data_IF_476011783015
#
_entry.id   IF_476011783015
#
_cell.length_a   1.000
_cell.length_b   1.000
_cell.length_c   1.000
_cell.angle_alpha   90.00
_cell.angle_beta   90.00
_cell.angle_gamma   90.00
#
_symmetry.space_group_name_H-M   'P 1'
#
loop_
_entity.id
_entity.type
_entity.pdbx_description
1 polymer ?
#
# COMPACT_ATOMS: atom_id res chain seq x y z
N UNK A 1 21.45 43.25 117.62
CA UNK A 1 20.18 43.33 117.59
C UNK A 1 19.74 42.75 115.95
N UNK A 2 19.73 41.97 115.80
CA UNK A 2 19.12 41.34 114.61
C UNK A 2 18.73 42.23 113.43
N UNK A 3 19.24 42.21 112.24
CA UNK A 3 18.21 42.35 110.93
C UNK A 3 18.65 41.08 110.02
N UNK A 4 17.65 40.21 110.06
CA UNK A 4 18.14 39.44 108.75
C UNK A 4 17.32 40.13 107.44
N UNK A 5 18.25 39.99 106.36
CA UNK A 5 17.20 40.24 104.85
C UNK A 5 18.14 39.68 104.17
N UNK A 6 17.40 38.06 103.50
CA UNK A 6 18.03 37.71 102.55
C UNK A 6 17.08 37.98 100.94
N UNK A 7 18.21 38.67 99.94
CA UNK A 7 17.78 38.66 98.82
C UNK A 7 17.88 37.09 97.43
N UNK A 8 16.83 37.57 96.72
CA UNK A 8 17.34 36.64 95.53
C UNK A 8 16.89 34.89 95.17
N UNK A 9 15.46 35.09 95.33
CA UNK A 9 14.95 33.96 94.75
C UNK A 9 13.78 34.51 93.38
N UNK A 10 13.71 33.94 92.81
CA UNK A 10 12.83 34.36 91.84
C UNK A 10 13.34 35.31 90.31
N UNK A 11 13.85 34.59 89.56
CA UNK A 11 14.38 35.14 88.05
C UNK A 11 14.18 34.04 86.71
N UNK A 12 14.47 33.20 87.23
CA UNK A 12 14.41 31.90 86.43
C UNK A 12 13.17 31.05 86.22
N UNK A 13 12.21 30.85 87.53
CA UNK A 13 10.71 30.48 87.53
C UNK A 13 9.80 31.67 86.39
N UNK A 14 10.00 32.89 86.51
CA UNK A 14 9.28 33.57 85.73
C UNK A 14 9.47 33.17 84.11
N UNK A 15 10.88 33.07 83.76
CA UNK A 15 10.75 32.91 82.03
C UNK A 15 10.16 32.09 81.84
N UNK A 16 10.07 30.88 82.51
CA UNK A 16 9.64 29.28 82.10
C UNK A 16 8.20 29.41 82.00
N UNK A 17 7.61 30.07 82.80
CA UNK A 17 5.96 30.83 83.25
C UNK A 17 5.99 31.40 82.28
N UNK A 18 7.26 32.54 81.42
CA UNK A 18 5.85 33.45 80.45
C UNK A 18 6.16 32.68 78.85
N UNK A 19 7.58 32.02 78.58
CA UNK A 19 7.63 30.27 77.61
C UNK A 19 6.17 29.64 77.78
N UNK A 20 5.96 28.97 78.67
CA UNK A 20 4.42 28.29 78.98
C UNK A 20 3.56 28.58 78.92
N UNK A 21 2.93 30.41 78.95
CA UNK A 21 1.88 30.83 78.85
C UNK A 21 2.09 31.76 77.36
N UNK A 22 3.38 32.24 76.04
CA UNK A 22 3.25 32.23 75.18
C UNK A 22 2.95 30.55 74.37
N UNK A 23 3.06 29.69 74.61
CA UNK A 23 2.79 28.30 74.09
C UNK A 23 1.23 27.81 74.48
N UNK A 24 0.84 28.02 75.68
CA UNK A 24 -0.83 28.20 75.84
C UNK A 24 -1.83 28.93 75.11
N UNK A 25 -1.14 30.33 74.87
CA UNK A 25 -2.11 31.32 74.02
C UNK A 25 -2.08 30.60 72.48
N UNK A 26 -1.40 29.90 71.88
CA UNK A 26 -1.43 29.38 70.67
C UNK A 26 -2.82 28.35 70.37
N UNK A 27 -3.91 28.30 71.42
CA UNK A 27 -5.13 27.78 70.90
C UNK A 27 -6.24 28.72 70.29
N UNK A 28 -5.83 29.88 70.02
CA UNK A 28 -6.31 30.46 68.57
C UNK A 28 -5.54 29.81 67.43
N UNK A 29 -4.79 29.23 66.74
CA UNK A 29 -4.05 28.41 65.82
C UNK A 29 -4.48 27.30 65.31
N UNK A 30 -5.26 26.18 66.28
CA UNK A 30 -6.26 25.16 65.62
C UNK A 30 -7.27 25.29 64.79
N UNK A 31 -8.00 26.38 65.04
CA UNK A 31 -9.27 26.44 63.61
C UNK A 31 -8.61 26.83 62.64
N UNK A 32 -8.08 28.11 62.72
CA UNK A 32 -6.84 29.05 61.53
C UNK A 32 -6.08 27.23 60.89
N UNK A 33 -5.11 27.17 61.33
CA UNK A 33 -4.39 25.71 60.82
C UNK A 33 -5.46 24.38 60.33
N UNK A 34 -6.43 24.50 61.01
CA UNK A 34 -7.49 23.07 59.95
C UNK A 34 -8.43 24.04 58.97
N UNK A 35 -8.82 25.00 58.89
CA UNK A 35 -8.86 26.22 57.65
C UNK A 35 -7.88 25.92 56.78
N UNK A 36 -6.89 26.01 56.87
CA UNK A 36 -5.86 25.82 56.17
C UNK A 36 -5.41 24.96 55.54
N UNK A 37 -5.46 23.64 56.25
CA UNK A 37 -5.02 22.41 55.57
C UNK A 37 -6.42 21.99 54.86
N UNK A 38 -7.34 22.21 54.77
CA UNK A 38 -8.98 22.10 55.01
C UNK A 38 -9.16 22.46 53.76
N UNK A 39 -8.64 24.27 53.19
CA UNK A 39 -8.46 24.70 51.99
C UNK A 39 -7.41 23.62 51.04
N UNK A 40 -6.45 23.43 51.27
CA UNK A 40 -5.02 22.85 50.43
C UNK A 40 -5.70 21.44 50.60
N UNK A 41 -6.32 21.00 50.86
CA UNK A 41 -7.02 19.42 50.76
C UNK A 41 -7.98 19.70 49.82
N UNK A 42 -8.65 20.85 49.45
CA UNK A 42 -9.70 21.05 48.50
C UNK A 42 -8.88 21.39 47.04
N UNK A 43 -8.00 22.12 47.28
CA UNK A 43 -6.76 22.85 46.14
C UNK A 43 -6.50 21.45 45.44
N UNK A 44 -6.21 20.27 46.19
CA UNK A 44 -5.60 19.22 45.74
C UNK A 44 -6.59 18.74 45.18
N UNK A 45 -7.66 18.21 46.04
CA UNK A 45 -8.77 17.33 45.24
C UNK A 45 -9.40 18.30 43.67
N UNK A 46 -9.17 19.73 43.66
CA UNK A 46 -9.28 20.39 42.75
C UNK A 46 -8.66 19.71 41.32
N UNK A 47 -7.35 19.75 41.79
CA UNK A 47 -6.00 19.79 40.92
C UNK A 47 -6.02 18.44 40.31
N UNK A 48 -6.69 17.25 41.35
CA UNK A 48 -6.42 16.24 41.06
C UNK A 48 -7.45 15.58 39.97
N UNK A 49 -8.55 16.31 39.83
CA UNK A 49 -10.13 16.51 39.48
C UNK A 49 -9.70 17.04 37.81
N UNK A 50 -9.03 18.64 38.27
CA UNK A 50 -8.44 18.94 36.69
C UNK A 50 -7.49 17.62 35.63
N UNK A 51 -6.41 17.14 36.67
CA UNK A 51 -6.04 16.47 35.78
C UNK A 51 -6.78 15.16 35.26
N UNK A 52 -7.26 14.26 36.23
CA UNK A 52 -8.20 13.15 35.64
C UNK A 52 -9.18 13.69 34.46
N UNK A 53 -9.56 15.26 34.58
CA UNK A 53 -10.37 16.06 33.01
C UNK A 53 -9.69 15.55 32.35
N UNK A 54 -8.40 16.42 32.14
CA UNK A 54 -7.73 16.62 31.30
C UNK A 54 -7.00 15.37 30.68
N UNK A 55 -6.69 14.37 31.56
CA UNK A 55 -6.32 12.97 31.02
C UNK A 55 -7.56 11.69 30.23
N UNK A 56 -8.17 12.50 30.64
CA UNK A 56 -10.08 11.56 29.81
C UNK A 56 -10.12 12.79 28.52
N UNK A 57 -10.43 13.65 28.35
CA UNK A 57 -10.16 14.41 27.31
C UNK A 57 -9.13 14.07 26.56
N UNK A 58 -7.65 14.22 26.91
CA UNK A 58 -6.77 13.85 26.16
C UNK A 58 -7.43 12.19 25.49
N UNK A 59 -7.47 11.19 25.91
CA UNK A 59 -7.82 9.80 26.18
C UNK A 59 -9.46 9.73 24.85
N UNK A 60 -9.78 10.77 24.94
CA UNK A 60 -11.46 10.82 24.56
C UNK A 60 -10.60 11.03 23.08
N UNK A 61 -10.01 12.12 23.51
CA UNK A 61 -9.57 13.34 21.35
C UNK A 61 -8.10 12.32 21.30
N UNK A 62 -7.85 10.83 21.39
CA UNK A 62 -6.76 10.79 21.10
C UNK A 62 -6.88 9.55 19.70
N UNK A 63 -6.60 10.81 18.76
CA UNK A 63 -6.99 9.97 17.32
C UNK A 63 -6.17 8.77 16.96
N UNK A 64 -7.01 7.59 16.70
CA UNK A 64 -5.78 6.33 16.62
C UNK A 64 -5.39 6.50 15.42
N UNK A 65 -4.14 6.79 15.20
CA UNK A 65 -3.02 6.97 14.20
C UNK A 65 -3.12 5.18 13.17
N UNK A 66 -3.44 4.46 12.65
CA UNK A 66 -3.36 3.40 12.14
C UNK A 66 -1.70 3.19 11.51
N UNK A 67 -0.99 1.65 12.63
CA UNK A 67 0.52 1.63 12.06
C UNK A 67 1.27 1.77 10.31
N UNK A 68 1.81 2.47 10.27
CA UNK A 68 2.30 2.70 9.09
C UNK A 68 1.81 3.86 8.31
N UNK A 69 0.91 4.90 9.19
CA UNK A 69 0.71 6.03 8.10
C UNK A 69 1.92 7.33 8.65
N UNK A 70 2.03 7.91 7.35
CA UNK A 70 2.84 9.03 7.67
C UNK A 70 2.01 10.30 7.87
N UNK A 71 1.68 11.13 8.62
CA UNK A 71 0.99 12.06 8.38
C UNK A 71 1.74 13.25 8.82
N UNK A 72 2.85 13.74 9.06
CA UNK A 72 3.54 14.38 8.75
C UNK A 72 4.25 15.29 8.09
N UNK A 73 3.68 16.73 7.79
CA UNK A 73 4.38 16.78 6.22
C UNK A 73 5.79 16.89 5.89
N UNK A 74 6.38 17.02 7.19
CA UNK A 74 8.15 16.57 6.99
C UNK A 74 8.81 15.35 6.85
N UNK A 75 8.12 14.20 7.73
CA UNK A 75 8.15 12.82 7.31
C UNK A 75 7.76 12.55 6.25
N UNK A 76 6.76 13.16 5.78
CA UNK A 76 5.98 12.96 4.58
C UNK A 76 7.01 13.38 2.87
N UNK A 77 7.93 14.50 3.28
CA UNK A 77 8.30 15.31 2.22
C UNK A 77 10.01 14.40 2.28
N UNK A 78 10.42 13.91 3.33
CA UNK A 78 11.89 13.38 3.71
C UNK A 78 11.58 12.12 3.24
N UNK A 79 9.89 11.12 3.24
CA UNK A 79 9.68 10.04 2.51
C UNK A 79 9.93 9.70 1.13
N UNK A 80 9.01 11.45 0.17
CA UNK A 80 9.16 11.42 -1.13
C UNK A 80 10.51 12.29 -1.36
N UNK A 81 11.52 12.50 -0.78
CA UNK A 81 12.70 12.94 -1.06
C UNK A 81 13.96 11.67 -1.44
N UNK A 82 13.46 10.72 -0.53
CA UNK A 82 14.14 9.41 -0.26
C UNK A 82 13.80 8.64 -1.85
N UNK A 83 12.39 8.53 -1.94
CA UNK A 83 12.02 8.27 -3.55
C UNK A 83 12.70 8.77 -4.35
N UNK A 84 12.87 10.06 -4.56
CA UNK A 84 13.55 10.75 -5.34
C UNK A 84 14.92 10.50 -5.31
N UNK A 85 15.77 10.54 -4.43
CA UNK A 85 17.27 9.96 -4.22
C UNK A 85 17.41 8.84 -4.53
N UNK A 86 16.22 8.32 -4.36
CA UNK A 86 16.73 6.50 -4.90
C UNK A 86 15.75 6.25 -6.18
N UNK A 87 15.64 6.91 -7.18
CA UNK A 87 15.11 7.64 -8.24
C UNK A 87 14.34 6.21 -8.82
N UNK A 88 13.17 6.33 -7.70
CA UNK A 88 12.10 5.10 -7.24
C UNK A 88 10.82 5.75 -8.04
N UNK A 89 10.37 4.96 -8.71
CA UNK A 89 9.40 4.68 -10.03
C UNK A 89 8.21 4.67 -9.35
N UNK A 90 6.98 5.70 -9.41
CA UNK A 90 6.14 6.13 -8.91
C UNK A 90 5.29 5.55 -9.82
N UNK A 91 4.03 4.51 -9.55
CA UNK A 91 2.80 4.11 -10.27
C UNK A 91 1.74 5.27 -9.71
N UNK A 92 1.35 5.87 -11.05
CA UNK A 92 0.08 7.02 -10.33
C UNK A 92 -0.72 6.19 -11.25
N UNK A 93 -2.43 5.76 -10.72
CA UNK A 93 -3.30 5.46 -11.31
C UNK A 93 -4.38 6.71 -11.17
N UNK A 94 -5.20 6.68 -12.33
CA UNK A 94 -5.80 7.85 -12.60
C UNK A 94 -7.57 7.31 -12.05
N UNK A 95 -8.12 8.05 -11.09
CA UNK A 95 -9.60 7.68 -11.07
C UNK A 95 -10.29 8.45 -12.72
N UNK A 96 -11.16 7.01 -12.92
CA UNK A 96 -11.74 8.00 -14.30
C UNK A 96 -12.88 6.98 -13.77
N UNK A 97 -14.09 7.96 -13.52
CA UNK A 97 -15.51 7.88 -13.83
C UNK A 97 -16.62 6.89 -14.69
N UNK A 98 -15.84 6.78 -15.92
CA UNK A 98 -16.20 6.20 -16.93
C UNK A 98 -15.06 5.30 -17.88
N UNK A 99 -13.93 4.84 -17.08
CA UNK A 99 -13.00 4.36 -17.76
C UNK A 99 -11.90 3.28 -16.72
N UNK A 100 -12.17 2.07 -17.54
CA UNK A 100 -10.59 1.84 -16.41
C UNK A 100 -9.96 1.95 -16.21
N UNK A 101 -9.19 2.36 -14.60
CA UNK A 101 -8.43 2.81 -14.19
C UNK A 101 -7.03 2.71 -14.87
N UNK A 102 -6.64 3.86 -15.97
CA UNK A 102 -5.50 4.14 -16.81
C UNK A 102 -4.27 3.62 -15.29
N UNK A 103 -3.46 3.25 -15.30
CA UNK A 103 -1.87 3.73 -14.52
C UNK A 103 -0.72 4.06 -15.53
N UNK A 104 0.35 4.63 -14.95
CA UNK A 104 1.34 5.17 -15.72
C UNK A 104 2.62 5.02 -14.88
N UNK A 105 3.79 4.92 -15.33
CA UNK A 105 5.08 5.48 -14.29
C UNK A 105 5.13 6.69 -14.22
N UNK A 106 5.93 7.13 -13.27
CA UNK A 106 6.37 8.52 -12.96
C UNK A 106 7.51 8.38 -12.33
N UNK A 107 8.49 9.67 -12.47
CA UNK A 107 9.62 9.79 -11.73
C UNK A 107 9.40 11.06 -11.30
N UNK A 108 9.67 11.10 -9.72
CA UNK A 108 9.83 12.32 -9.00
C UNK A 108 11.42 13.12 -9.61
N UNK A 109 11.04 14.47 -10.07
CA UNK A 109 11.77 15.53 -10.51
C UNK A 109 12.35 16.59 -9.00
N UNK A 110 11.14 17.21 -8.66
CA UNK A 110 11.23 17.57 -7.87
C UNK A 110 10.58 18.12 -6.22
N UNK A 111 10.55 18.17 -5.63
CA UNK A 111 9.15 18.22 -4.59
C UNK A 111 9.96 19.84 -3.75
N UNK A 112 8.75 20.33 -3.83
CA UNK A 112 8.98 21.90 -2.97
C UNK A 112 7.48 22.48 -3.65
N UNK A 113 7.50 23.75 -2.74
CA UNK A 113 6.52 24.99 -2.96
C UNK A 113 5.08 24.27 -3.20
N UNK A 114 4.94 23.28 -1.78
CA UNK A 114 3.58 22.48 -1.81
C UNK A 114 3.72 21.67 -2.89
N UNK A 115 4.50 21.03 -4.03
CA UNK A 115 3.64 20.34 -4.84
C UNK A 115 5.14 19.20 -5.14
N UNK A 116 4.68 18.26 -6.08
CA UNK A 116 5.36 17.09 -6.24
C UNK A 116 5.48 17.10 -7.62
N UNK A 117 6.93 17.37 -8.47
CA UNK A 117 6.62 17.19 -9.94
C UNK A 117 6.95 16.13 -10.59
N UNK A 118 6.81 15.35 -11.30
CA UNK A 118 6.61 14.11 -11.84
C UNK A 118 6.69 14.00 -13.09
N UNK A 119 8.05 13.62 -13.68
CA UNK A 119 8.14 13.25 -15.51
C UNK A 119 7.49 11.52 -15.55
N UNK A 120 6.50 12.00 -16.81
CA UNK A 120 5.70 11.02 -17.24
C UNK A 120 6.13 10.42 -18.49
N UNK A 121 6.51 9.65 -18.91
CA UNK A 121 6.43 8.94 -20.41
C UNK A 121 5.48 7.86 -20.75
N UNK A 122 5.19 8.21 -22.03
CA UNK A 122 4.61 7.13 -22.50
C UNK A 122 3.07 7.19 -22.65
N UNK A 123 2.63 8.82 -21.67
CA UNK A 123 1.41 8.87 -21.95
C UNK A 123 0.74 9.99 -23.12
N UNK A 124 0.31 8.95 -24.07
CA UNK A 124 -0.67 10.01 -25.38
C UNK A 124 -1.53 11.09 -24.65
N UNK A 125 -1.99 12.14 -25.31
CA UNK A 125 -2.75 12.70 -25.19
C UNK A 125 -3.60 13.27 -23.36
N UNK A 126 -2.38 13.87 -22.86
CA UNK A 126 -2.37 14.05 -21.37
C UNK A 126 -3.03 15.84 -21.53
N UNK A 127 -3.95 15.81 -21.28
CA UNK A 127 -4.80 17.21 -21.38
C UNK A 127 -4.80 18.17 -19.77
N UNK A 128 -5.18 19.59 -20.22
CA UNK A 128 -5.49 20.15 -19.22
C UNK A 128 -7.15 19.56 -18.53
N UNK A 129 -7.86 19.18 -19.38
CA UNK A 129 -8.96 18.56 -18.06
C UNK A 129 -8.91 17.41 -17.28
N UNK A 130 -7.77 17.03 -17.19
CA UNK A 130 -6.86 15.94 -15.89
C UNK A 130 -6.51 17.26 -14.80
N UNK A 131 -6.44 18.39 -14.70
CA UNK A 131 -6.36 19.34 -13.34
C UNK A 131 -7.51 19.15 -12.61
N UNK A 132 -7.10 18.90 -11.48
CA UNK A 132 -7.79 18.90 -9.96
C UNK A 132 -8.18 17.25 -9.73
N UNK A 133 -8.31 16.22 -10.77
CA UNK A 133 -8.45 14.91 -10.51
C UNK A 133 -7.14 14.50 -9.61
N UNK A 134 -8.40 12.89 -9.33
CA UNK A 134 -7.42 12.28 -7.89
C UNK A 134 -6.75 11.47 -8.34
N UNK A 135 -5.66 11.27 -8.04
CA UNK A 135 -4.91 9.94 -8.40
C UNK A 135 -4.29 9.34 -7.33
N UNK A 136 -4.18 7.98 -7.67
CA UNK A 136 -3.70 7.26 -6.56
C UNK A 136 -1.88 7.14 -6.88
N UNK A 137 -0.98 7.20 -5.90
CA UNK A 137 0.57 7.24 -6.21
C UNK A 137 1.04 5.94 -5.68
N UNK A 138 1.54 5.06 -6.06
CA UNK A 138 2.36 3.74 -5.36
C UNK A 138 3.83 3.81 -5.68
N UNK A 139 4.41 3.74 -4.65
CA UNK A 139 6.25 4.17 -4.54
C UNK A 139 6.68 2.80 -3.84
N UNK A 140 7.86 2.56 -4.09
CA UNK A 140 8.77 2.30 -2.67
C UNK A 140 10.31 2.78 -2.76
N UNK A 141 10.62 2.42 -1.49
CA UNK A 141 11.86 3.06 -0.77
C UNK A 141 12.43 1.63 -0.24
N UNK A 142 13.99 1.83 -0.50
CA UNK A 142 14.92 1.16 0.49
C UNK A 142 15.09 1.34 1.41
N UNK A 143 15.16 0.82 2.51
CA UNK A 143 15.67 1.25 4.12
C UNK A 143 16.92 1.27 4.11
N UNK A 144 17.50 1.35 5.41
CA UNK A 144 19.07 1.45 5.50
C UNK A 144 19.42 0.05 5.58
N UNK A 145 19.02 -1.16 6.06
CA UNK A 145 19.22 -2.64 5.79
C UNK A 145 18.19 -3.30 4.51
N UNK A 146 18.28 -2.42 3.30
CA UNK A 146 17.73 -2.83 1.67
C UNK A 146 17.09 -3.19 1.76
N UNK A 147 15.71 -3.28 2.61
CA UNK A 147 14.78 -3.94 2.57
C UNK A 147 13.28 -2.88 2.31
N UNK A 148 12.72 -3.60 1.22
CA UNK A 148 11.48 -2.37 0.62
C UNK A 148 10.44 -2.42 0.79
N UNK A 149 10.49 -1.09 1.13
CA UNK A 149 9.21 -0.38 2.08
C UNK A 149 8.04 0.39 0.44
N UNK A 150 6.89 -0.30 0.47
CA UNK A 150 5.99 0.34 -0.16
C UNK A 150 4.68 1.04 0.39
N UNK A 151 4.62 2.45 -0.52
CA UNK A 151 4.06 3.48 0.13
C UNK A 151 3.09 3.68 -1.16
N UNK A 152 1.76 4.16 -0.33
CA UNK A 152 0.65 4.96 -1.21
C UNK A 152 0.78 6.17 -0.71
N UNK A 153 -0.19 6.82 -1.58
CA UNK A 153 -1.14 8.24 -1.14
C UNK A 153 -1.75 8.56 -2.20
N UNK A 154 -3.18 9.23 -1.80
CA UNK A 154 -3.80 10.09 -3.22
C UNK A 154 -3.62 11.06 -3.09
N UNK A 155 -3.42 12.10 -3.95
CA UNK A 155 -3.26 13.68 -4.63
C UNK A 155 -4.01 13.58 -5.36
N UNK A 156 -4.07 15.58 -5.66
CA UNK A 156 -4.93 16.09 -6.85
C UNK A 156 -3.92 16.64 -7.75
N UNK A 157 -4.08 16.69 -9.05
CA UNK A 157 -3.57 16.79 -10.56
C UNK A 157 -3.83 18.61 -10.05
N UNK A 158 -2.51 19.22 -9.83
CA UNK A 158 -1.98 20.64 -9.49
C UNK A 158 -1.89 21.68 -11.08
N UNK A 159 -0.90 20.24 -11.69
CA UNK A 159 -0.27 21.35 -12.93
C UNK A 159 0.05 20.05 -14.07
N UNK A 160 0.07 20.72 -15.50
CA UNK A 160 0.50 19.57 -16.66
C UNK A 160 1.08 20.41 -17.05
N UNK A 161 2.23 20.24 -17.80
CA UNK A 161 3.25 20.80 -18.61
C UNK A 161 3.91 19.91 -19.65
N UNK A 162 3.25 19.94 -21.04
CA UNK A 162 4.61 19.01 -21.82
C UNK A 162 5.55 19.88 -22.32
N UNK A 163 6.49 18.42 -21.99
CA UNK A 163 7.80 18.85 -22.38
C UNK A 163 8.20 18.43 -23.98
N UNK A 164 7.82 17.55 -24.36
CA UNK A 164 8.12 16.64 -25.67
C UNK A 164 6.88 16.04 -25.98
N UNK A 165 6.34 15.17 -27.11
CA UNK A 165 5.19 14.92 -27.65
C UNK A 165 5.12 13.44 -26.53
N UNK A 166 6.35 13.18 -26.23
CA UNK A 166 6.36 11.12 -25.38
C UNK A 166 6.30 11.74 -23.77
N UNK A 167 7.01 13.37 -23.50
CA UNK A 167 7.15 13.02 -21.97
C UNK A 167 6.45 14.58 -21.76
N UNK A 168 6.26 14.29 -20.73
CA UNK A 168 4.66 15.55 -19.71
C UNK A 168 5.09 15.24 -18.50
N UNK A 169 5.63 16.78 -17.97
CA UNK A 169 5.59 17.08 -16.20
C UNK A 169 4.09 16.88 -15.93
N UNK A 170 3.80 16.67 -15.15
CA UNK A 170 2.73 16.66 -13.60
C UNK A 170 3.14 16.97 -12.87
N UNK A 171 2.25 18.01 -11.67
CA UNK A 171 2.95 18.73 -11.09
C UNK A 171 1.27 18.19 -10.21
N UNK A 172 1.50 17.47 -9.07
CA UNK A 172 0.71 16.67 -7.93
C UNK A 172 0.81 17.84 -6.47
N UNK A 173 -0.17 18.02 -5.72
CA UNK A 173 0.00 18.66 -4.36
C UNK A 173 0.37 17.53 -3.65
N UNK A 174 1.29 18.05 -2.71
CA UNK A 174 1.80 17.30 -1.80
C UNK A 174 0.48 16.35 -0.75
N UNK A 175 0.37 15.08 -0.59
CA UNK A 175 -0.50 14.21 0.25
C UNK A 175 -0.34 14.92 1.61
N UNK A 176 -1.73 14.93 2.41
CA UNK A 176 -1.95 15.00 3.51
C UNK A 176 -1.53 13.41 4.26
N UNK A 177 -1.35 12.51 3.65
CA UNK A 177 -1.07 11.27 4.22
C UNK A 177 -0.58 10.26 3.67
N UNK A 178 0.32 9.64 3.85
CA UNK A 178 1.48 8.83 3.00
C UNK A 178 0.78 6.99 4.36
N UNK A 179 0.48 6.03 3.12
CA UNK A 179 0.23 4.81 3.84
C UNK A 179 1.20 4.11 3.16
N UNK A 180 1.99 3.62 4.52
CA UNK A 180 2.82 1.92 4.47
C UNK A 180 2.04 0.69 4.27
N UNK A 181 1.59 0.72 2.91
CA UNK A 181 1.09 -0.71 2.63
C UNK A 181 1.75 -1.50 1.83
N UNK A 182 1.22 -3.14 1.64
CA UNK A 182 1.35 -3.83 0.89
C UNK A 182 1.13 -3.64 -0.38
N UNK A 183 1.49 -3.18 -1.34
CA UNK A 183 1.28 -2.84 -2.85
C UNK A 183 0.46 -3.91 -3.72
N UNK A 184 0.37 -5.31 -3.39
CA UNK A 184 0.03 -5.91 -3.68
C UNK A 184 -1.64 -6.51 -2.92
N UNK A 185 -2.56 -6.94 -3.26
CA UNK A 185 -3.95 -7.49 -2.82
C UNK A 185 -3.24 -9.46 -2.66
N UNK A 186 -2.57 -9.51 -3.73
CA UNK A 186 -2.17 -11.24 -3.59
C UNK A 186 -0.48 -11.18 -3.71
N UNK A 187 -0.40 -12.47 -3.36
CA UNK A 187 1.12 -13.06 -3.36
C UNK A 187 1.29 -13.26 -4.82
N UNK A 188 2.61 -12.72 -4.86
CA UNK A 188 2.99 -13.18 -6.47
C UNK A 188 4.05 -14.07 -6.35
N UNK A 189 4.03 -15.19 -7.27
CA UNK A 189 5.21 -16.23 -6.90
C UNK A 189 5.94 -16.14 -8.32
N UNK A 190 7.13 -16.49 -8.23
CA UNK A 190 7.78 -17.02 -9.94
C UNK A 190 7.68 -18.49 -10.34
N UNK A 191 6.53 -19.42 -10.54
CA UNK A 191 6.37 -20.24 -10.47
C UNK A 191 8.18 -21.12 -11.52
N UNK A 192 8.32 -22.53 -11.06
CA UNK A 192 9.28 -22.84 -11.63
C UNK A 192 8.59 -23.58 -13.18
N UNK A 193 9.21 -23.67 -14.31
CA UNK A 193 8.50 -24.03 -15.27
C UNK A 193 8.43 -25.09 -15.79
N UNK A 194 8.89 -25.93 -15.17
CA UNK A 194 7.83 -27.68 -14.46
C UNK A 194 6.83 -27.62 -14.12
N UNK A 195 6.09 -26.68 -13.36
CA UNK A 195 5.01 -26.82 -13.39
C UNK A 195 3.95 -26.12 -14.41
N UNK A 196 4.57 -25.92 -15.46
CA UNK A 196 4.04 -25.20 -16.41
C UNK A 196 3.80 -25.55 -17.96
N UNK A 197 2.22 -26.33 -17.78
CA UNK A 197 1.54 -28.02 -18.76
C UNK A 197 1.80 -26.79 -19.97
N UNK A 198 1.26 -25.59 -20.30
CA UNK A 198 0.83 -24.64 -21.64
C UNK A 198 0.35 -23.40 -21.45
N UNK A 199 0.86 -22.74 -22.39
CA UNK A 199 0.35 -21.14 -22.08
C UNK A 199 -0.60 -21.34 -23.99
N UNK A 200 -1.36 -20.26 -23.78
CA UNK A 200 -1.47 -20.03 -25.37
C UNK A 200 -2.71 -18.75 -25.22
N UNK A 201 -2.38 -17.68 -25.97
CA UNK A 201 -2.77 -16.35 -26.43
C UNK A 201 -3.15 -16.17 -27.59
N UNK A 202 -4.20 -15.23 -27.47
CA UNK A 202 -5.38 -15.08 -28.25
C UNK A 202 -6.02 -13.84 -28.10
N UNK A 203 -5.65 -12.47 -29.26
CA UNK A 203 -6.44 -11.67 -29.26
C UNK A 203 -8.02 -11.83 -28.71
N UNK A 204 -8.50 -10.95 -28.11
CA UNK A 204 -10.21 -10.14 -28.10
C UNK A 204 -11.03 -10.36 -29.12
N UNK A 205 -11.58 -11.13 -29.36
CA UNK A 205 -12.54 -11.01 -30.67
C UNK A 205 -14.26 -10.63 -29.94
N UNK A 206 -14.90 -10.00 -30.65
CA UNK A 206 -16.01 -9.44 -30.81
C UNK A 206 -16.91 -10.03 -31.56
N UNK A 207 -18.44 -10.41 -31.44
CA UNK A 207 -19.13 -10.50 -31.86
C UNK A 207 -20.14 -9.09 -32.61
N UNK A 208 -20.37 -8.97 -33.66
CA UNK A 208 -21.28 -8.07 -34.47
C UNK A 208 -22.45 -7.33 -32.96
N UNK A 209 -22.69 -8.14 -32.18
CA UNK A 209 -23.81 -7.72 -31.09
C UNK A 209 -23.01 -6.94 -30.05
N UNK A 210 -21.74 -6.73 -29.96
CA UNK A 210 -20.84 -6.43 -28.82
C UNK A 210 -20.88 -7.54 -27.61
N UNK A 211 -21.39 -8.74 -27.74
CA UNK A 211 -20.63 -10.12 -26.65
C UNK A 211 -19.04 -10.55 -27.37
N UNK A 212 -18.64 -10.99 -26.49
CA UNK A 212 -17.29 -12.18 -26.90
C UNK A 212 -17.51 -13.35 -27.49
N UNK A 213 -16.71 -13.03 -28.53
CA UNK A 213 -17.10 -14.58 -29.33
C UNK A 213 -16.03 -15.97 -28.37
N UNK A 214 -17.16 -16.30 -27.89
CA UNK A 214 -16.69 -18.20 -26.59
C UNK A 214 -16.78 -19.03 -27.67
N UNK A 215 -16.47 -19.34 -28.48
CA UNK A 215 -16.20 -20.55 -29.51
C UNK A 215 -14.75 -20.63 -29.87
N UNK A 216 -13.70 -21.35 -29.39
CA UNK A 216 -12.51 -21.23 -29.71
C UNK A 216 -12.07 -21.13 -31.25
N UNK A 217 -12.97 -22.55 -31.45
CA UNK A 217 -12.86 -22.46 -33.40
C UNK A 217 -12.48 -21.73 -34.29
N UNK A 218 -13.40 -20.07 -33.90
CA UNK A 218 -13.66 -19.21 -34.59
C UNK A 218 -12.11 -18.46 -33.90
N UNK A 219 -11.57 -18.68 -33.41
CA UNK A 219 -10.14 -17.48 -32.54
C UNK A 219 -8.87 -18.11 -33.47
N UNK A 220 -8.86 -19.53 -34.31
CA UNK A 220 -8.09 -19.71 -35.38
C UNK A 220 -6.80 -20.07 -34.22
N UNK A 221 -5.35 -20.16 -34.95
CA UNK A 221 -4.31 -20.27 -33.88
C UNK A 221 -4.05 -19.46 -33.26
N UNK A 222 -3.20 -19.74 -31.81
CA UNK A 222 -2.77 -18.89 -30.89
C UNK A 222 -1.72 -17.78 -31.35
N UNK A 223 -1.09 -16.70 -30.92
CA UNK A 223 -0.70 -15.37 -31.38
C UNK A 223 0.51 -15.87 -30.75
N UNK A 224 0.53 -16.38 -29.47
CA UNK A 224 1.68 -16.75 -28.88
C UNK A 224 1.80 -17.83 -28.00
N UNK A 225 2.51 -18.91 -27.79
CA UNK A 225 1.97 -20.40 -27.25
C UNK A 225 3.63 -20.63 -26.69
N UNK A 226 3.60 -21.27 -25.81
CA UNK A 226 4.32 -22.49 -24.90
C UNK A 226 3.59 -23.72 -24.45
N UNK A 227 4.51 -24.59 -25.21
CA UNK A 227 4.13 -26.09 -24.87
C UNK A 227 5.62 -26.69 -25.14
N UNK A 228 6.00 -27.56 -23.88
CA UNK A 228 6.74 -27.82 -22.98
C UNK A 228 7.72 -28.89 -23.95
N UNK A 229 8.63 -28.62 -24.23
CA UNK A 229 9.85 -29.77 -25.21
C UNK A 229 10.02 -29.59 -26.45
N UNK A 230 8.79 -28.11 -26.74
CA UNK A 230 8.66 -27.82 -28.24
C UNK A 230 9.37 -26.88 -28.73
N UNK A 231 8.40 -25.67 -28.36
CA UNK A 231 8.56 -24.33 -28.72
C UNK A 231 8.08 -22.94 -27.51
N UNK A 232 8.70 -22.49 -27.41
CA UNK A 232 8.33 -21.59 -25.99
C UNK A 232 8.11 -19.87 -26.64
N UNK A 233 7.68 -19.14 -27.54
CA UNK A 233 7.12 -18.04 -27.45
C UNK A 233 6.74 -17.10 -26.83
N UNK A 234 6.38 -17.86 -25.49
CA UNK A 234 5.85 -16.71 -24.24
C UNK A 234 6.34 -17.74 -23.56
N UNK A 235 6.81 -17.55 -22.12
CA UNK A 235 6.94 -18.02 -20.42
C UNK A 235 6.41 -16.68 -19.58
N UNK A 236 5.62 -17.83 -18.46
CA UNK A 236 5.19 -17.46 -17.82
C UNK A 236 6.30 -16.76 -16.78
N UNK A 237 6.37 -15.60 -16.49
CA UNK A 237 7.61 -15.09 -15.44
C UNK A 237 6.83 -15.15 -13.89
N UNK A 238 5.47 -14.80 -13.54
CA UNK A 238 5.07 -14.62 -12.53
C UNK A 238 3.66 -14.90 -12.62
N UNK A 239 2.88 -15.05 -11.29
CA UNK A 239 1.19 -15.46 -11.16
C UNK A 239 1.28 -15.20 -9.67
N UNK A 240 0.08 -14.44 -9.93
CA UNK A 240 -1.10 -14.13 -8.76
C UNK A 240 -2.45 -14.66 -9.02
N UNK A 241 -3.39 -14.34 -7.60
CA UNK A 241 -4.62 -14.74 -7.69
C UNK A 241 -5.08 -13.85 -8.87
N UNK A 242 -4.78 -12.60 -8.99
CA UNK A 242 -5.36 -11.30 -10.02
C UNK A 242 -4.70 -11.20 -11.11
N UNK A 243 -3.69 -11.84 -11.60
CA UNK A 243 -3.02 -11.69 -12.61
C UNK A 243 -1.43 -12.49 -13.25
N UNK A 244 -0.86 -12.55 -14.52
CA UNK A 244 0.11 -12.56 -14.45
C UNK A 244 1.19 -11.99 -15.45
N UNK A 245 2.70 -12.31 -15.71
CA UNK A 245 3.48 -11.66 -16.34
C UNK A 245 3.95 -12.45 -17.07
N UNK A 246 3.66 -12.50 -18.37
CA UNK A 246 4.29 -13.04 -19.39
C UNK A 246 5.71 -12.26 -19.74
N UNK A 247 6.51 -13.14 -20.43
CA UNK A 247 7.55 -12.57 -20.82
C UNK A 247 8.16 -13.31 -22.79
N UNK A 248 7.88 -11.92 -23.28
CA UNK A 248 7.50 -12.88 -24.96
C UNK A 248 9.39 -12.00 -25.77
N UNK A 249 9.53 -12.82 -25.85
CA UNK A 249 11.72 -12.73 -26.75
C UNK A 249 11.05 -11.45 -28.25
N UNK A 250 11.78 -10.73 -28.55
CA UNK A 250 11.57 -9.54 -29.31
C UNK A 250 11.29 -10.20 -30.66
N UNK A 251 11.44 -11.03 -30.95
CA UNK A 251 11.21 -11.93 -32.41
C UNK A 251 9.52 -12.39 -32.60
N UNK A 252 9.61 -13.13 -31.37
CA UNK A 252 8.21 -13.75 -31.37
C UNK A 252 7.01 -12.57 -31.42
N UNK A 253 7.74 -11.43 -30.39
CA UNK A 253 6.29 -10.00 -30.27
C UNK A 253 6.51 -9.44 -31.19
N UNK A 254 7.13 -9.25 -32.58
CA UNK A 254 7.32 -9.14 -33.84
C UNK A 254 6.34 -10.19 -34.61
N UNK A 255 6.57 -11.25 -34.62
CA UNK A 255 5.69 -12.30 -35.46
C UNK A 255 4.38 -12.40 -35.14
N UNK A 256 4.01 -11.97 -33.91
CA UNK A 256 2.84 -12.18 -33.21
C UNK A 256 1.55 -11.42 -33.76
N UNK A 257 1.99 -9.75 -34.80
CA UNK A 257 1.35 -9.02 -34.88
C UNK A 257 0.65 -8.52 -33.67
N UNK A 258 0.54 -8.69 -32.42
CA UNK A 258 0.08 -7.96 -31.20
C UNK A 258 1.12 -6.20 -31.26
N UNK A 259 -0.12 -5.43 -31.15
CA UNK A 259 0.76 -3.99 -30.97
C UNK A 259 0.78 -3.88 -29.39
N UNK A 260 0.60 -4.59 -28.59
CA UNK A 260 0.59 -4.81 -27.37
C UNK A 260 0.25 -3.21 -26.20
N UNK A 261 -0.87 -2.64 -26.75
CA UNK A 261 -1.10 -1.25 -26.13
C UNK A 261 -2.16 -1.56 -24.54
N UNK A 262 -1.54 -0.98 -23.81
CA UNK A 262 -2.20 -0.70 -22.18
C UNK A 262 -3.74 -0.60 -22.50
N UNK A 263 -4.64 -1.26 -22.13
CA UNK A 263 -6.23 -1.76 -22.28
C UNK A 263 -6.76 -2.77 -22.84
N UNK A 264 -5.75 -3.30 -23.81
CA UNK A 264 -5.68 -4.46 -25.09
C UNK A 264 -6.17 -5.41 -23.72
N UNK A 265 -7.17 -6.34 -24.57
CA UNK A 265 -7.52 -7.66 -23.93
C UNK A 265 -7.34 -8.89 -24.48
N UNK A 266 -6.71 -9.61 -24.08
CA UNK A 266 -6.28 -11.31 -24.59
C UNK A 266 -7.13 -12.37 -23.83
N UNK A 267 -7.51 -13.33 -24.48
CA UNK A 267 -7.71 -14.65 -24.12
C UNK A 267 -6.13 -15.10 -23.88
N UNK A 268 -6.44 -15.97 -22.60
CA UNK A 268 -5.25 -17.13 -22.12
C UNK A 268 -5.83 -18.20 -21.92
N UNK A 269 -5.38 -19.16 -22.16
CA UNK A 269 -5.54 -20.52 -21.94
C UNK A 269 -4.10 -20.60 -21.10
N UNK A 270 -4.20 -20.86 -19.50
CA UNK A 270 -2.80 -21.51 -19.02
C UNK A 270 -3.12 -22.51 -18.30
N UNK A 271 -2.61 -23.46 -19.10
CA UNK A 271 -2.54 -24.70 -18.50
C UNK A 271 -1.60 -25.21 -16.97
N UNK A 272 -1.41 -25.19 -15.82
CA UNK A 272 -1.01 -25.67 -14.95
C UNK A 272 -0.91 -27.08 -13.83
N UNK A 273 0.69 -27.69 -13.55
CA UNK A 273 0.35 -29.02 -12.86
C UNK A 273 0.24 -28.41 -11.13
N UNK A 274 -0.44 -29.54 -10.93
CA UNK A 274 -0.92 -29.35 -9.17
C UNK A 274 -0.03 -30.96 -8.50
N UNK A 275 1.39 -31.00 -8.27
CA UNK A 275 2.10 -31.79 -7.83
C UNK A 275 1.33 -32.42 -6.21
N UNK A 276 0.56 -31.75 -5.52
CA UNK A 276 0.14 -32.48 -4.49
C UNK A 276 -1.19 -33.68 -5.14
N UNK A 277 -1.85 -33.19 -5.65
CA UNK A 277 -2.88 -34.29 -6.58
C UNK A 277 -2.70 -34.46 -7.76
N UNK A 278 -1.20 -34.36 -8.77
CA UNK A 278 -1.13 -34.99 -9.69
C UNK A 278 -2.10 -34.73 -11.01
N UNK A 279 -2.54 -33.51 -10.80
CA UNK A 279 -3.50 -33.18 -11.62
C UNK A 279 -3.59 -31.74 -12.74
N UNK A 280 -4.05 -31.66 -13.64
CA UNK A 280 -3.71 -30.57 -14.64
C UNK A 280 -5.19 -29.28 -14.08
N UNK A 281 -4.91 -28.20 -13.92
CA UNK A 281 -5.17 -27.37 -13.84
C UNK A 281 -5.51 -25.98 -14.86
N UNK A 282 -6.50 -26.05 -15.41
CA UNK A 282 -6.27 -25.22 -16.87
C UNK A 282 -7.63 -23.90 -16.67
N UNK A 283 -7.11 -23.18 -17.46
CA UNK A 283 -7.84 -22.04 -16.87
C UNK A 283 -8.01 -21.15 -18.23
N UNK A 284 -9.31 -21.11 -18.44
CA UNK A 284 -9.40 -19.88 -19.81
C UNK A 284 -9.68 -18.57 -19.13
N UNK A 285 -8.92 -17.58 -19.35
CA UNK A 285 -8.96 -15.94 -18.95
C UNK A 285 -9.06 -15.13 -19.82
N UNK A 286 -9.88 -14.16 -19.63
CA UNK A 286 -10.04 -12.36 -20.29
C UNK A 286 -9.26 -11.97 -19.56
N UNK A 287 -8.02 -11.89 -20.28
CA UNK A 287 -6.89 -10.75 -19.39
C UNK A 287 -6.70 -9.09 -20.16
N UNK A 288 -6.48 -8.60 -19.04
CA UNK A 288 -6.34 -6.63 -19.26
C UNK A 288 -5.06 -6.86 -19.01
N UNK A 289 -4.45 -6.08 -20.31
CA UNK A 289 -3.05 -5.54 -20.57
C UNK A 289 -2.56 -4.62 -19.48
N UNK A 290 -1.86 -4.37 -18.91
CA UNK A 290 -1.66 -3.21 -17.80
C UNK A 290 -0.54 -2.24 -17.96
N UNK A 291 -0.04 -3.36 -18.17
CA UNK A 291 2.09 -3.02 -18.39
C UNK A 291 2.54 -3.63 -19.02
N UNK A 292 2.63 -3.45 -20.67
CA UNK A 292 4.00 -3.86 -21.51
C UNK A 292 4.75 -2.74 -21.00
N UNK A 293 6.09 -3.45 -20.49
CA UNK A 293 7.38 -3.35 -20.79
C UNK A 293 8.15 -3.65 -21.93
N UNK A 294 9.10 -3.23 -22.53
CA UNK A 294 9.84 -3.53 -23.55
C UNK A 294 11.77 -3.33 -23.19
N UNK A 295 12.51 -3.97 -23.22
CA UNK A 295 13.76 -4.14 -22.21
C UNK A 295 14.41 -2.96 -23.33
N UNK A 296 15.37 -2.31 -22.95
CA UNK A 296 16.06 -1.75 -23.96
C UNK A 296 17.67 -2.54 -24.53
N UNK A 297 17.94 -3.32 -23.99
CA UNK A 297 18.85 -3.70 -24.33
C UNK A 297 18.17 -5.41 -25.09
N UNK A 298 18.11 -5.88 -25.23
CA UNK A 298 17.56 -6.93 -25.88
C UNK A 298 16.12 -6.88 -26.35
N UNK A 299 15.38 -5.74 -26.43
CA UNK A 299 13.80 -5.60 -26.61
C UNK A 299 12.95 -6.97 -26.83
N UNK A 300 13.13 -7.55 -25.46
CA UNK A 300 12.17 -8.41 -25.28
C UNK A 300 11.02 -7.84 -25.05
N UNK A 301 9.75 -8.38 -24.34
CA UNK A 301 8.66 -7.49 -24.03
C UNK A 301 8.28 -8.28 -22.95
N UNK A 302 8.04 -7.52 -21.84
CA UNK A 302 7.13 -8.29 -20.29
C UNK A 302 5.85 -7.61 -20.57
N UNK A 303 4.35 -8.76 -20.43
CA UNK A 303 3.50 -8.10 -20.42
C UNK A 303 2.71 -8.51 -19.14
N UNK A 304 2.42 -7.49 -18.25
CA UNK A 304 1.65 -7.78 -17.39
C UNK A 304 0.55 -7.60 -17.44
N UNK A 305 -0.26 -8.73 -17.01
CA UNK A 305 -1.97 -8.76 -17.53
C UNK A 305 -2.81 -9.24 -16.30
N UNK A 306 -3.74 -8.39 -16.05
CA UNK A 306 -4.69 -8.60 -15.23
C UNK A 306 -5.62 -9.29 -15.15
N UNK A 307 -6.21 -10.31 -15.10
CA UNK A 307 -7.84 -10.95 -15.24
C UNK A 307 -8.95 -10.45 -14.66
N UNK A 308 -9.92 -10.78 -15.99
CA UNK A 308 -11.28 -9.75 -16.06
C UNK A 308 -12.30 -10.90 -15.40
N UNK A 309 -12.53 -12.12 -16.58
CA UNK A 309 -13.34 -13.22 -16.51
C UNK A 309 -12.49 -14.29 -16.76
N UNK A 310 -12.99 -15.43 -15.79
CA UNK A 310 -13.04 -16.70 -15.92
C UNK A 310 -13.98 -17.49 -17.18
N UNK A 311 -13.64 -18.07 -17.76
CA UNK A 311 -14.42 -19.28 -18.37
C UNK A 311 -14.44 -20.94 -18.04
N UNK A 312 -14.96 -21.51 -18.77
CA UNK A 312 -14.69 -22.99 -18.30
C UNK A 312 -16.14 -23.48 -19.34
N UNK A 313 -14.95 -25.00 -20.32
CA UNK A 313 -15.30 -25.20 -21.17
C UNK A 313 -16.87 -25.93 -21.01
N UNK A 314 -17.86 -25.64 -21.85
CA UNK A 314 -19.76 -25.64 -21.70
C UNK A 314 -19.65 -27.36 -22.03
N UNK A 315 -20.56 -28.12 -20.61
CA UNK A 315 -20.56 -29.35 -21.04
C UNK A 315 -20.99 -30.11 -22.35
N UNK A 316 -20.32 -31.19 -23.02
CA UNK A 316 -20.82 -31.52 -23.79
C UNK A 316 -19.89 -30.84 -24.79
N UNK A 317 -19.33 -30.10 -24.66
CA UNK A 317 -18.66 -28.81 -26.15
C UNK A 317 -17.36 -29.52 -25.88
N UNK A 318 -16.59 -29.25 -27.29
CA UNK A 318 -14.96 -29.09 -27.58
C UNK A 318 -14.43 -28.27 -27.80
N UNK A 319 -15.76 -26.81 -27.61
CA UNK A 319 -15.03 -25.72 -28.52
C UNK A 319 -15.88 -24.37 -28.21
N UNK A 320 -17.21 -25.17 -27.37
CA UNK A 320 -17.58 -23.47 -26.75
C UNK A 320 -17.60 -23.57 -25.04
N UNK A 321 -17.33 -22.19 -24.87
CA UNK A 321 -16.34 -21.47 -23.99
C UNK A 321 -18.04 -20.95 -23.04
N UNK A 322 -18.20 -21.01 -21.62
CA UNK A 322 -19.04 -20.19 -21.00
C UNK A 322 -18.33 -19.15 -19.52
N UNK A 323 -18.56 -17.90 -19.35
CA UNK A 323 -18.42 -17.34 -18.41
C UNK A 323 -18.49 -18.59 -16.51
N UNK A 324 -17.98 -18.32 -16.14
CA UNK A 324 -17.96 -19.08 -15.12
C UNK A 324 -18.12 -17.88 -14.30
N UNK A 325 -18.53 -17.57 -12.75
CA UNK A 325 -18.99 -16.96 -11.52
C UNK A 325 -18.57 -15.67 -12.24
N UNK A 326 -18.35 -14.63 -11.75
CA UNK A 326 -18.05 -12.99 -11.41
C UNK A 326 -16.93 -13.23 -10.74
N UNK A 327 -15.80 -12.65 -10.54
CA UNK A 327 -14.39 -12.58 -10.00
C UNK A 327 -14.69 -11.96 -8.76
N UNK A 328 -14.45 -12.06 -7.29
CA UNK A 328 -14.82 -11.32 -6.51
C UNK A 328 -13.19 -10.41 -6.79
N UNK A 329 -13.16 -9.18 -7.09
CA UNK A 329 -12.16 -8.44 -6.72
C UNK A 329 -11.19 -8.76 -7.88
N UNK A 330 -11.90 -9.22 -8.96
CA UNK A 330 -10.78 -9.47 -10.41
C UNK A 330 -10.05 -10.79 -9.76
N UNK A 331 -10.10 -11.97 -8.71
CA UNK A 331 -9.08 -12.75 -8.29
C UNK A 331 -9.70 -13.83 -8.64
N UNK A 332 -8.61 -15.21 -8.87
CA UNK A 332 -9.49 -16.47 -9.56
C UNK A 332 -8.84 -17.07 -7.92
N UNK A 333 -9.53 -17.65 -7.00
CA UNK A 333 -9.13 -18.33 -6.28
C UNK A 333 -7.95 -19.59 -6.19
N UNK A 334 -8.55 -20.08 -7.42
CA UNK A 334 -7.87 -21.43 -7.47
C UNK A 334 -6.11 -21.48 -7.89
N UNK A 335 -5.84 -20.17 -8.45
CA UNK A 335 -4.72 -19.57 -8.79
C UNK A 335 -4.12 -19.07 -7.96
N UNK A 336 -4.68 -18.56 -6.99
CA UNK A 336 -4.29 -17.55 -5.78
C UNK A 336 -3.94 -18.86 -4.80
N UNK A 337 -4.47 -19.74 -4.45
CA UNK A 337 -4.34 -21.15 -3.73
C UNK A 337 -3.17 -21.86 -4.34
N UNK A 338 -2.96 -21.97 -5.50
CA UNK A 338 -2.09 -22.65 -6.28
C UNK A 338 -0.58 -21.73 -6.27
N UNK A 339 -0.24 -20.39 -6.36
CA UNK A 339 0.83 -19.43 -5.93
C UNK A 339 1.12 -19.68 -4.38
N UNK A 340 -0.06 -19.87 -3.66
CA UNK A 340 0.41 -19.72 -2.22
C UNK A 340 1.41 -20.97 -1.92
N UNK A 341 0.89 -22.46 -2.61
CA UNK A 341 1.55 -23.53 -2.69
C UNK A 341 2.62 -23.41 -2.65
N UNK A 342 2.97 -22.79 -4.34
CA UNK A 342 4.10 -23.08 -4.47
C UNK A 342 5.45 -21.94 -4.02
N UNK A 343 4.83 -20.78 -3.31
CA UNK A 343 5.45 -20.36 -2.56
C UNK A 343 6.14 -20.68 -1.42
N UNK A 344 5.49 -21.36 -0.25
CA UNK A 344 5.47 -22.15 0.69
C UNK A 344 6.67 -23.19 -0.03
N UNK A 345 6.59 -24.08 -0.71
CA UNK A 345 7.69 -24.94 -1.23
C UNK A 345 8.90 -24.15 -1.66
N UNK A 346 8.84 -23.26 -2.51
CA UNK A 346 10.16 -22.77 -2.74
C UNK A 346 10.62 -21.91 -1.53
N UNK A 347 10.03 -21.45 -0.35
CA UNK A 347 10.40 -21.63 0.76
C UNK A 347 10.67 -22.09 1.85
N UNK A 348 10.49 -23.31 1.77
CA UNK A 348 10.92 -24.72 2.40
C UNK A 348 12.38 -25.00 1.85
N UNK A 349 12.38 -25.40 0.42
CA UNK A 349 13.18 -25.36 0.19
C UNK A 349 14.69 -24.81 -0.07
N UNK A 350 14.68 -23.54 0.17
CA UNK A 350 15.39 -22.50 0.79
C UNK A 350 16.49 -22.34 1.99
N UNK A 351 15.35 -22.59 3.12
CA UNK A 351 15.36 -22.75 4.36
C UNK A 351 16.16 -24.05 5.26
N UNK A 352 16.46 -24.85 4.22
CA UNK A 352 17.12 -26.29 4.84
C UNK A 352 18.75 -26.20 4.41
N UNK A 353 19.40 -24.84 4.64
CA UNK A 353 20.71 -24.79 4.16
C UNK A 353 20.67 -24.02 5.55
#
# INVERSE_FOLDING_TARGET
MNFLTPMAADRTTDYFSEIGRSFSQSSMRDQLSMQVIGLLAIIVAILVVIIILMWLRAKRNAVYIPHGWILTPTDIEVTIRSAMDQRSKFEVQFHSETEKRRSTFCTVIDVGNGVITMECSGLKNISKSWMGRMVDCYFRVQDEKRNQMYYMFSSSIAGIRPVTTEISHISITIPEKIEQKQKRASLRVDPPEQYILGIAVWKERMLGDGNHDLNIKNWGKPLLSFIPGKRAQVRLSNISAGGIKLHVKRQDAKDSGLEFNIGDKLFILLDLWEPETGQRQRHWLLCRLQLPYTDFETRDVDLGLQFLHRAEMKEGSNSELVWGPSLRSNEVDEIGNWAMRRHLELYREKGLE
#
